data_IF_641658717629
#
_entry.id   IF_641658717629
#
_cell.length_a   1.000
_cell.length_b   1.000
_cell.length_c   1.000
_cell.angle_alpha   90.00
_cell.angle_beta   90.00
_cell.angle_gamma   90.00
#
_symmetry.space_group_name_H-M   'P 1'
#
loop_
_entity.id
_entity.type
_entity.pdbx_description
1 polymer ?
#
# COMPACT_ATOMS: atom_id res chain seq x y z
N UNK A 1 -19.36 -10.69 15.45
CA UNK A 1 -20.29 -10.19 16.61
C UNK A 1 -19.82 -9.75 17.80
N UNK A 2 -18.30 -10.57 18.46
CA UNK A 2 -17.77 -10.00 19.61
C UNK A 2 -16.65 -8.69 19.48
N UNK A 3 -16.37 -8.48 18.28
CA UNK A 3 -15.68 -6.89 18.75
C UNK A 3 -16.38 -5.64 19.07
N UNK A 4 -17.72 -5.52 18.34
CA UNK A 4 -18.57 -4.83 18.95
C UNK A 4 -18.57 -4.27 20.14
N UNK A 5 -19.37 -5.99 20.50
CA UNK A 5 -19.41 -6.14 22.67
C UNK A 5 -18.06 -5.47 23.01
N UNK A 6 -16.85 -6.28 22.65
CA UNK A 6 -15.58 -5.75 23.10
C UNK A 6 -15.03 -4.27 23.08
N UNK A 7 -15.57 -3.86 22.13
CA UNK A 7 -15.33 -2.09 22.35
C UNK A 7 -16.07 -1.55 22.95
N UNK A 8 -17.70 -2.01 22.76
CA UNK A 8 -18.82 -1.16 23.46
C UNK A 8 -17.95 -0.95 24.81
N UNK A 9 -17.46 -1.95 25.49
CA UNK A 9 -16.90 -2.60 27.00
C UNK A 9 -15.79 -1.71 27.23
N UNK A 10 -14.88 -1.40 26.12
CA UNK A 10 -13.62 -0.91 26.02
C UNK A 10 -13.38 0.43 25.12
N UNK A 11 -14.13 1.66 24.88
CA UNK A 11 -14.05 2.55 23.95
C UNK A 11 -12.82 2.84 23.72
N UNK A 12 -11.57 2.92 24.71
CA UNK A 12 -10.76 3.77 24.28
C UNK A 12 -9.52 2.66 23.97
N UNK A 13 -9.55 1.31 24.41
CA UNK A 13 -8.67 0.16 24.02
C UNK A 13 -8.56 0.18 22.48
N UNK A 14 -7.50 -0.17 21.90
CA UNK A 14 -6.83 -0.76 21.10
C UNK A 14 -7.45 -1.67 20.39
N UNK A 15 -8.01 -2.10 19.36
CA UNK A 15 -8.73 -2.96 18.38
C UNK A 15 -7.98 -4.34 18.70
N UNK A 16 -6.33 -3.69 18.32
CA UNK A 16 -5.65 -4.98 18.51
C UNK A 16 -5.82 -5.94 19.66
N UNK A 17 -6.07 -5.08 20.93
CA UNK A 17 -5.76 -5.68 22.27
C UNK A 17 -7.00 -6.27 22.21
N UNK A 18 -8.19 -6.04 21.76
CA UNK A 18 -9.73 -6.52 22.04
C UNK A 18 -9.92 -7.75 20.86
N UNK A 19 -9.36 -7.93 19.49
CA UNK A 19 -8.64 -8.97 19.03
C UNK A 19 -8.16 -10.11 19.27
N UNK A 20 -6.67 -9.58 20.32
CA UNK A 20 -6.36 -10.45 20.91
C UNK A 20 -7.41 -11.30 22.22
N UNK A 21 -8.08 -10.44 22.84
CA UNK A 21 -8.91 -11.40 23.94
C UNK A 21 -9.92 -12.12 23.30
N UNK A 22 -10.44 -11.53 22.07
CA UNK A 22 -11.67 -12.47 21.52
C UNK A 22 -10.74 -13.31 20.75
N UNK A 23 -9.64 -13.48 20.46
CA UNK A 23 -8.97 -15.46 20.19
C UNK A 23 -8.40 -16.10 21.12
N UNK A 24 -8.54 -15.05 22.29
CA UNK A 24 -8.37 -16.02 24.08
C UNK A 24 -9.57 -16.66 24.46
N UNK A 25 -10.60 -15.99 24.06
CA UNK A 25 -12.28 -16.31 24.55
C UNK A 25 -12.39 -17.36 23.47
N UNK A 26 -12.38 -17.09 22.19
CA UNK A 26 -12.23 -18.29 21.10
C UNK A 26 -11.18 -19.52 21.81
N UNK A 27 -10.64 -20.08 22.20
CA UNK A 27 -9.72 -21.09 22.52
C UNK A 27 -10.35 -21.39 23.87
N UNK A 28 -10.49 -21.01 24.36
CA UNK A 28 -11.07 -21.55 25.28
C UNK A 28 -12.48 -22.21 25.67
N UNK A 29 -13.51 -21.37 24.53
CA UNK A 29 -14.81 -22.44 24.40
C UNK A 29 -14.77 -23.48 24.04
N UNK A 30 -15.90 -24.29 24.98
CA UNK A 30 -16.19 -25.38 24.64
C UNK A 30 -16.45 -25.95 23.03
N UNK A 31 -15.75 -26.87 22.87
CA UNK A 31 -16.30 -27.28 21.64
C UNK A 31 -17.74 -27.61 20.87
N UNK A 32 -18.41 -28.02 22.08
CA UNK A 32 -19.87 -27.73 21.70
C UNK A 32 -20.12 -26.38 21.29
N UNK A 33 -20.02 -25.17 21.63
CA UNK A 33 -20.39 -23.85 21.10
C UNK A 33 -19.57 -23.44 20.12
N UNK A 34 -18.75 -23.97 20.06
CA UNK A 34 -17.76 -23.59 18.60
C UNK A 34 -18.49 -24.41 17.62
N UNK A 35 -19.20 -25.93 17.31
CA UNK A 35 -20.03 -26.99 16.88
C UNK A 35 -20.86 -25.86 16.13
N UNK A 36 -21.29 -25.02 17.10
CA UNK A 36 -22.45 -24.09 16.29
C UNK A 36 -22.03 -23.16 15.08
N UNK A 37 -20.98 -22.80 15.62
CA UNK A 37 -20.02 -21.91 14.54
C UNK A 37 -19.96 -22.69 12.95
N UNK A 38 -19.29 -23.75 13.66
CA UNK A 38 -18.71 -24.31 12.14
C UNK A 38 -20.63 -25.18 11.81
N UNK A 39 -21.27 -25.64 11.96
CA UNK A 39 -22.34 -25.91 11.08
C UNK A 39 -23.22 -24.44 10.58
N UNK A 40 -23.21 -23.66 11.07
CA UNK A 40 -23.20 -22.49 10.69
C UNK A 40 -22.74 -21.97 9.53
N UNK A 41 -21.31 -21.84 9.30
CA UNK A 41 -20.79 -22.26 8.34
C UNK A 41 -20.08 -23.10 7.27
N UNK A 42 -21.06 -24.21 7.29
CA UNK A 42 -20.75 -25.17 6.78
C UNK A 42 -22.40 -25.10 5.87
N UNK A 43 -23.27 -24.60 6.14
CA UNK A 43 -24.33 -23.95 6.12
C UNK A 43 -24.41 -22.97 4.54
N UNK A 44 -23.59 -21.87 5.46
CA UNK A 44 -23.31 -20.61 4.68
C UNK A 44 -22.75 -20.81 3.43
N UNK A 45 -21.70 -22.13 3.24
CA UNK A 45 -20.92 -22.39 2.44
C UNK A 45 -21.18 -23.20 1.48
N UNK A 46 -22.51 -23.96 1.70
CA UNK A 46 -23.36 -24.16 0.64
C UNK A 46 -24.43 -23.20 -0.47
N UNK A 47 -24.57 -22.41 0.56
CA UNK A 47 -25.48 -21.00 -0.01
C UNK A 47 -24.40 -20.87 -1.04
N UNK A 48 -23.14 -20.23 -0.19
CA UNK A 48 -21.96 -19.55 -1.36
C UNK A 48 -21.68 -20.13 -2.40
N UNK A 49 -21.15 -21.36 -2.45
CA UNK A 49 -21.31 -22.44 -3.82
C UNK A 49 -22.33 -22.40 -4.68
N UNK A 50 -23.71 -22.01 -4.10
CA UNK A 50 -24.57 -22.24 -5.32
C UNK A 50 -24.43 -20.80 -5.97
N UNK A 51 -25.00 -19.80 -5.18
CA UNK A 51 -24.47 -18.52 -5.56
C UNK A 51 -23.22 -17.93 -6.21
N UNK A 52 -21.81 -18.21 -5.91
CA UNK A 52 -20.94 -18.26 -7.34
C UNK A 52 -21.29 -19.07 -8.33
N UNK A 53 -21.82 -20.45 -7.92
CA UNK A 53 -22.00 -21.12 -9.53
C UNK A 53 -22.67 -20.22 -10.11
N UNK A 54 -24.44 -19.89 -10.27
CA UNK A 54 -25.17 -19.53 -10.96
C UNK A 54 -24.57 -17.70 -10.85
N UNK A 55 -23.77 -16.98 -10.21
CA UNK A 55 -22.99 -16.10 -10.82
C UNK A 55 -22.10 -15.98 -12.11
N UNK A 56 -21.56 -17.57 -12.44
CA UNK A 56 -20.27 -18.05 -13.31
C UNK A 56 -21.25 -18.09 -14.02
N UNK A 57 -22.57 -18.71 -14.31
CA UNK A 57 -23.54 -19.21 -15.15
C UNK A 57 -23.82 -17.80 -15.96
N UNK A 58 -24.00 -16.85 -15.50
CA UNK A 58 -24.49 -15.30 -15.92
C UNK A 58 -23.39 -14.93 -16.67
N UNK A 59 -22.33 -15.27 -16.48
CA UNK A 59 -20.94 -13.94 -17.51
C UNK A 59 -20.85 -14.75 -18.78
N UNK A 60 -20.54 -13.33 -19.41
CA UNK A 60 -20.35 -13.54 -20.42
C UNK A 60 -18.69 -14.14 -20.81
N UNK A 61 -17.77 -14.38 -21.56
CA UNK A 61 -16.73 -14.78 -22.10
C UNK A 61 -16.16 -13.25 -21.43
N UNK A 62 -15.90 -12.43 -22.06
CA UNK A 62 -15.30 -10.82 -21.84
C UNK A 62 -15.14 -11.02 -20.59
N UNK A 63 -16.58 -10.66 -19.88
CA UNK A 63 -16.56 -10.26 -18.43
C UNK A 63 -15.83 -11.24 -17.41
N UNK A 64 -15.40 -12.42 -17.61
CA UNK A 64 -14.79 -13.35 -16.96
C UNK A 64 -13.69 -13.02 -17.62
N UNK A 65 -12.85 -12.76 -18.53
CA UNK A 65 -11.90 -12.38 -18.30
C UNK A 65 -11.35 -10.82 -17.79
N UNK A 66 -12.21 -10.03 -17.98
CA UNK A 66 -12.37 -8.72 -17.08
C UNK A 66 -11.84 -9.23 -15.96
N UNK A 67 -12.74 -10.17 -15.26
CA UNK A 67 -13.06 -10.31 -13.54
C UNK A 67 -11.53 -10.86 -13.28
N UNK A 68 -11.12 -11.96 -14.04
CA UNK A 68 -9.84 -12.17 -14.08
C UNK A 68 -8.42 -11.63 -14.23
N UNK A 69 -8.47 -10.24 -15.07
CA UNK A 69 -7.76 -9.28 -14.70
C UNK A 69 -7.48 -8.57 -13.72
N UNK A 70 -8.84 -8.35 -13.15
CA UNK A 70 -8.96 -7.16 -12.07
C UNK A 70 -8.42 -8.50 -10.91
N UNK A 71 -8.82 -8.98 -10.38
CA UNK A 71 -8.14 -10.29 -9.58
C UNK A 71 -6.86 -10.40 -9.73
N UNK A 72 -6.22 -10.48 -10.78
CA UNK A 72 -4.69 -10.40 -10.87
C UNK A 72 -3.95 -9.13 -10.83
N UNK A 73 -4.79 -8.05 -10.99
CA UNK A 73 -4.43 -6.61 -11.30
C UNK A 73 -4.19 -6.63 -9.08
N UNK A 74 -5.28 -6.74 -8.52
CA UNK A 74 -5.19 -6.64 -7.47
C UNK A 74 -4.46 -7.63 -6.90
N UNK A 75 -3.94 -8.41 -6.50
CA UNK A 75 -3.12 -9.66 -6.22
C UNK A 75 -1.64 -9.14 -6.66
N UNK A 76 -1.81 -8.84 -7.95
CA UNK A 76 -0.02 -7.86 -8.30
C UNK A 76 0.01 -6.51 -7.58
N UNK A 77 -1.12 -5.63 -7.19
CA UNK A 77 -0.75 -4.53 -6.61
C UNK A 77 -0.86 -4.95 -4.69
N UNK A 78 -1.44 -5.96 -4.23
CA UNK A 78 -0.85 -6.56 -2.97
C UNK A 78 0.46 -6.87 -2.82
N UNK A 79 0.73 -7.57 -4.00
CA UNK A 79 2.56 -7.83 -3.97
C UNK A 79 3.18 -7.15 -3.80
N UNK A 80 3.31 -5.85 -4.84
CA UNK A 80 3.99 -4.88 -5.00
C UNK A 80 4.12 -4.01 -3.58
N UNK A 81 2.96 -3.62 -2.76
CA UNK A 81 2.85 -3.27 -1.77
C UNK A 81 3.47 -3.89 -0.28
N UNK A 82 3.35 -4.85 -0.56
CA UNK A 82 4.08 -5.37 0.58
C UNK A 82 5.71 -5.32 0.41
N UNK A 83 6.09 -6.02 -0.60
CA UNK A 83 7.54 -5.78 -0.93
C UNK A 83 8.02 -4.39 -0.80
N UNK A 84 6.88 -3.38 -1.02
CA UNK A 84 7.47 -2.36 -0.99
C UNK A 84 7.97 -2.16 0.72
N UNK A 85 6.57 -2.30 1.96
CA UNK A 85 6.74 -2.69 3.04
C UNK A 85 8.12 -3.09 3.75
N UNK A 86 8.01 -4.18 3.47
CA UNK A 86 9.19 -4.88 3.75
C UNK A 86 10.83 -4.43 3.32
N UNK A 87 10.66 -3.58 2.01
CA UNK A 87 11.87 -3.07 1.73
C UNK A 87 12.24 -1.56 2.48
N UNK A 88 10.96 -1.14 2.96
CA UNK A 88 10.80 0.25 4.05
C UNK A 88 11.50 -0.14 5.48
N UNK A 89 10.90 -1.40 5.37
CA UNK A 89 11.20 -1.85 7.26
C UNK A 89 12.56 -2.55 7.02
N UNK A 90 13.07 -2.98 6.18
CA UNK A 90 14.73 -3.48 5.69
C UNK A 90 15.35 -2.20 6.13
N UNK A 91 15.05 -1.07 5.68
CA UNK A 91 15.72 0.33 5.60
C UNK A 91 16.56 0.38 4.11
N UNK A 92 15.88 -0.25 3.24
CA UNK A 92 17.13 -0.25 1.85
C UNK A 92 16.64 1.19 0.94
N UNK A 93 18.21 1.66 0.75
CA UNK A 93 17.89 2.87 0.17
C UNK A 93 17.14 3.75 -0.50
N UNK A 94 16.86 4.93 -0.27
CA UNK A 94 15.85 5.59 -1.41
C UNK A 94 16.74 6.01 -2.85
N UNK A 95 16.36 5.62 -3.78
CA UNK A 95 16.96 6.26 -4.96
C UNK A 95 17.36 7.21 -5.27
N UNK A 96 18.34 6.98 -6.30
CA UNK A 96 19.13 8.61 -6.58
C UNK A 96 17.88 9.54 -7.22
N UNK A 97 17.53 10.89 -6.61
CA UNK A 97 17.01 11.93 -7.26
C UNK A 97 18.01 12.51 -8.29
N UNK A 98 17.24 12.71 -9.16
CA UNK A 98 17.54 13.82 -10.39
C UNK A 98 17.29 14.58 -10.16
N UNK A 99 17.82 15.36 -11.05
CA UNK A 99 18.13 17.40 -10.96
C UNK A 99 16.77 17.82 -11.14
N UNK A 100 15.84 17.39 -11.49
CA UNK A 100 14.20 17.54 -12.07
C UNK A 100 13.69 17.56 -10.25
N UNK A 101 14.08 16.62 -9.58
CA UNK A 101 13.14 16.38 -8.10
C UNK A 101 13.96 16.87 -7.40
N UNK A 102 15.34 17.17 -7.25
CA UNK A 102 15.99 18.44 -6.59
C UNK A 102 15.49 19.63 -6.81
N UNK A 103 15.05 20.27 -7.93
CA UNK A 103 14.65 21.51 -7.99
C UNK A 103 13.10 21.70 -7.68
N UNK A 104 12.66 20.58 -7.86
CA UNK A 104 10.86 20.22 -7.65
C UNK A 104 11.05 20.56 -5.58
N UNK A 105 11.56 19.59 -5.27
CA UNK A 105 12.28 19.65 -3.48
C UNK A 105 12.27 21.39 -3.32
N UNK A 106 13.19 22.20 -3.89
CA UNK A 106 13.57 23.05 -3.71
C UNK A 106 12.18 24.67 -3.91
N UNK A 107 11.47 23.97 -5.01
CA UNK A 107 10.77 25.33 -5.43
C UNK A 107 9.08 25.34 -5.42
N UNK A 108 9.06 23.72 -5.24
CA UNK A 108 7.70 23.33 -4.54
C UNK A 108 6.76 24.22 -3.58
N UNK A 109 7.69 24.62 -2.26
CA UNK A 109 7.06 25.37 -1.42
C UNK A 109 6.85 26.79 -1.77
N UNK A 110 7.68 27.85 -2.95
CA UNK A 110 7.39 28.95 -3.15
C UNK A 110 6.46 28.56 -4.53
N UNK A 111 5.88 27.72 -5.10
CA UNK A 111 5.18 27.74 -6.45
C UNK A 111 3.71 28.18 -6.19
N UNK A 112 3.11 28.94 -7.23
CA UNK A 112 1.96 29.54 -7.50
C UNK A 112 0.80 28.35 -7.41
N UNK A 113 0.16 28.49 -7.41
CA UNK A 113 -1.25 27.25 -7.23
C UNK A 113 -1.73 27.08 -6.16
N UNK A 114 -3.35 26.54 -5.88
CA UNK A 114 -4.21 26.73 -4.73
C UNK A 114 -4.21 24.92 -4.44
N UNK A 115 -3.72 24.16 -5.41
CA UNK A 115 -3.40 23.06 -5.61
C UNK A 115 -1.91 22.40 -5.57
N UNK A 116 -1.80 21.48 -4.84
CA UNK A 116 -0.24 20.40 -4.84
C UNK A 116 -0.35 20.32 -6.41
N UNK A 117 -1.15 20.16 -7.41
CA UNK A 117 -1.53 19.84 -9.07
C UNK A 117 -0.50 20.91 -9.32
N UNK A 118 -1.39 22.27 -9.29
CA UNK A 118 -0.85 23.20 -9.81
C UNK A 118 -0.09 23.87 -9.49
N UNK A 119 0.75 23.97 -8.69
CA UNK A 119 1.84 24.10 -7.63
C UNK A 119 3.20 23.56 -8.68
N UNK A 120 2.81 22.26 -8.80
CA UNK A 120 3.57 21.02 -9.40
C UNK A 120 3.68 21.36 -11.11
N UNK A 121 2.56 21.74 -11.60
CA UNK A 121 2.24 22.70 -13.07
C UNK A 121 3.44 23.98 -13.09
N UNK A 122 3.06 24.53 -12.47
CA UNK A 122 4.06 25.88 -12.32
C UNK A 122 5.70 25.32 -12.18
N UNK A 123 5.77 24.68 -11.23
CA UNK A 123 7.33 24.04 -10.83
C UNK A 123 7.89 23.45 -12.43
N UNK A 124 6.77 22.89 -13.23
CA UNK A 124 7.21 22.01 -14.01
C UNK A 124 7.46 23.03 -15.34
N UNK A 125 6.77 24.30 -15.77
CA UNK A 125 7.07 25.10 -16.66
C UNK A 125 8.10 26.03 -16.23
N UNK A 126 8.60 26.22 -15.07
CA UNK A 126 9.36 27.09 -14.68
C UNK A 126 10.87 26.10 -15.13
N UNK A 127 11.03 24.71 -14.71
CA UNK A 127 12.41 23.72 -14.99
C UNK A 127 12.24 24.19 -15.94
N UNK A 128 11.45 23.93 -17.62
CA UNK A 128 11.45 24.22 -18.50
C UNK A 128 12.30 25.42 -19.06
N UNK A 129 11.49 26.46 -18.56
CA UNK A 129 12.15 27.67 -18.96
C UNK A 129 13.90 28.36 -18.32
N UNK A 130 13.92 27.45 -17.56
CA UNK A 130 15.80 27.72 -16.62
C UNK A 130 16.40 27.43 -17.42
N UNK A 131 17.17 28.00 -18.11
CA UNK A 131 18.63 28.16 -18.31
C UNK A 131 19.58 26.76 -17.86
N UNK A 132 20.68 26.24 -18.84
CA UNK A 132 21.74 25.02 -18.36
C UNK A 132 22.33 25.14 -17.60
N UNK A 133 22.91 26.98 -17.27
CA UNK A 133 23.68 27.24 -16.35
C UNK A 133 22.98 27.56 -14.85
N UNK A 134 21.69 27.57 -15.01
CA UNK A 134 20.60 27.68 -13.95
C UNK A 134 20.26 26.23 -13.74
N UNK A 135 20.51 25.07 -14.15
CA UNK A 135 19.80 23.67 -14.29
C UNK A 135 21.39 23.22 -13.67
N UNK A 136 22.56 24.00 -14.33
CA UNK A 136 24.04 23.28 -13.50
C UNK A 136 23.99 22.95 -11.86
N UNK A 137 23.49 24.11 -10.93
CA UNK A 137 23.43 23.73 -10.14
C UNK A 137 22.75 21.94 -9.41
N UNK A 138 21.54 22.02 -10.24
CA UNK A 138 20.71 20.83 -10.02
C UNK A 138 21.15 19.66 -9.85
N UNK A 139 21.91 19.78 -11.77
CA UNK A 139 22.26 18.84 -12.02
C UNK A 139 24.02 18.23 -11.06
N UNK A 140 24.49 18.54 -10.59
CA UNK A 140 25.77 18.64 -9.59
C UNK A 140 24.72 18.13 -8.53
N UNK A 141 23.96 18.56 -7.68
CA UNK A 141 23.07 17.97 -6.28
C UNK A 141 22.72 16.53 -6.91
N UNK A 142 22.38 16.43 -7.96
CA UNK A 142 21.76 14.98 -8.48
C UNK A 142 23.05 13.95 -8.95
N UNK A 143 24.46 14.30 -9.14
CA UNK A 143 25.61 13.74 -9.39
C UNK A 143 25.88 13.14 -7.93
N UNK A 144 25.75 14.26 -6.55
CA UNK A 144 26.32 14.08 -5.18
C UNK A 144 25.18 13.13 -4.99
N UNK A 145 24.01 12.70 -5.58
CA UNK A 145 22.64 12.07 -4.78
C UNK A 145 22.86 10.97 -5.15
N UNK A 146 23.42 10.86 -6.72
CA UNK A 146 23.89 9.47 -6.97
C UNK A 146 25.05 8.53 -6.42
N UNK A 147 25.94 9.58 -6.20
CA UNK A 147 27.14 8.82 -5.25
C UNK A 147 26.74 8.62 -3.87
N UNK A 148 25.64 8.93 -3.33
CA UNK A 148 25.43 9.16 -2.26
C UNK A 148 24.42 7.45 -2.02
N UNK A 149 24.00 7.70 -3.11
CA UNK A 149 23.03 6.18 -3.45
C UNK A 149 23.42 5.10 -3.87
N UNK A 150 24.42 5.14 -4.32
CA UNK A 150 25.58 4.12 -4.75
C UNK A 150 26.63 3.62 -3.19
N UNK A 151 26.79 4.85 -2.58
CA UNK A 151 27.50 4.05 -1.01
C UNK A 151 26.78 3.02 -0.40
N UNK A 152 25.26 3.84 -0.23
CA UNK A 152 24.40 3.72 0.51
C UNK A 152 23.81 1.82 0.12
N UNK A 153 23.39 2.02 -1.35
CA UNK A 153 22.92 0.77 -1.33
C UNK A 153 24.06 -0.35 -1.51
N UNK A 154 25.62 -0.08 -1.42
CA UNK A 154 26.62 -0.95 -1.03
C UNK A 154 26.44 -1.34 0.19
N UNK A 155 26.69 -0.50 0.77
CA UNK A 155 26.38 -0.62 2.66
C UNK A 155 25.30 -1.58 2.81
N UNK A 156 24.10 -1.66 2.68
CA UNK A 156 22.68 -2.12 2.29
C UNK A 156 22.91 -3.65 1.79
N UNK A 157 23.65 -3.67 0.66
CA UNK A 157 23.49 -4.82 0.22
C UNK A 157 24.50 -5.93 0.70
N UNK A 158 25.56 -5.30 1.42
CA UNK A 158 26.90 -5.78 2.21
C UNK A 158 26.08 -6.47 3.69
N UNK A 159 24.80 -6.03 4.22
CA UNK A 159 24.18 -6.09 5.43
C UNK A 159 23.09 -6.85 5.41
N UNK A 160 22.59 -7.40 4.39
CA UNK A 160 21.32 -7.92 3.43
C UNK A 160 21.60 -9.35 3.78
#
# INVERSE_FOLDING_TARGET
>A
EQLPKFKAQNPDAKTTELVRRIAKHWRELPDSEKKVYREAYKADWEVYKEEISRFKEQLTPSEITSLEKEILDERLKRKAVTKRKEFIQLGKPKRPRSAYNVYVAERFQEAEGDSPQEKLKTVKENWKNLSDSEKEIYIQLAKEDEIRYHNEMKSWEEQM
#
